data_IF_201470477251
#
_entry.id   IF_201470477251
#
_cell.length_a   1.000
_cell.length_b   1.000
_cell.length_c   1.000
_cell.angle_alpha   90.00
_cell.angle_beta   90.00
_cell.angle_gamma   90.00
#
_symmetry.space_group_name_H-M   'P 1'
#
loop_
_entity.id
_entity.type
_entity.pdbx_description
1 polymer ?
#
# COMPACT_ATOMS: atom_id res chain seq x y z
N UNK A 1 18.84 -3.70 -4.34
CA UNK A 1 18.03 -2.83 -4.32
C UNK A 1 16.91 -2.82 -4.13
N UNK A 2 15.56 -3.02 -3.70
CA UNK A 2 14.50 -3.88 -4.29
C UNK A 2 13.45 -2.36 -4.74
N UNK A 3 12.56 -2.91 -5.69
CA UNK A 3 12.17 -2.61 -6.82
C UNK A 3 10.25 -3.07 -6.75
N UNK A 4 9.45 -2.07 -6.34
CA UNK A 4 8.13 -2.70 -5.97
C UNK A 4 7.08 -2.18 -7.11
N UNK A 5 6.29 -2.55 -7.63
CA UNK A 5 5.36 -1.57 -8.15
C UNK A 5 3.92 -1.51 -7.30
N UNK A 6 3.17 -0.70 -7.40
CA UNK A 6 1.68 -0.59 -6.94
C UNK A 6 1.23 -0.62 -8.30
N UNK A 7 -0.04 -1.79 -7.63
CA UNK A 7 -0.85 -1.95 -8.65
C UNK A 7 -2.18 -1.81 -7.80
N UNK A 8 -3.36 -0.85 -8.80
CA UNK A 8 -4.72 -0.78 -8.42
C UNK A 8 -5.82 -2.30 -8.28
N UNK A 9 -6.23 -2.91 -7.25
CA UNK A 9 -7.42 -4.35 -7.51
C UNK A 9 -8.22 -3.56 -8.97
N UNK A 10 -8.39 -4.74 -9.77
CA UNK A 10 -9.80 -4.54 -10.90
C UNK A 10 -10.78 -4.43 -10.07
N UNK A 11 -11.42 -2.96 -11.04
CA UNK A 11 -12.71 -2.91 -10.75
C UNK A 11 -13.70 -3.76 -10.96
N UNK A 12 -14.72 -3.49 -10.27
CA UNK A 12 -16.09 -4.08 -10.58
C UNK A 12 -17.56 -3.28 -11.33
N UNK A 13 -17.40 -4.02 -12.65
CA UNK A 13 -18.61 -3.05 -13.03
C UNK A 13 -19.68 -2.88 -12.20
N UNK A 14 -20.26 -3.61 -12.17
CA UNK A 14 -21.60 -3.64 -11.31
C UNK A 14 -21.31 -5.01 -10.39
N UNK A 15 -22.97 -4.74 -9.40
CA UNK A 15 -23.51 -5.79 -8.06
C UNK A 15 -23.55 -6.99 -8.93
N UNK A 16 -24.15 -7.11 -9.54
CA UNK A 16 -24.77 -7.98 -10.24
C UNK A 16 -23.32 -8.64 -11.17
N UNK A 17 -21.98 -8.35 -11.54
CA UNK A 17 -20.72 -8.91 -11.92
C UNK A 17 -20.54 -10.10 -11.49
N UNK A 18 -20.40 -11.19 -12.44
CA UNK A 18 -20.36 -12.61 -11.97
C UNK A 18 -19.30 -13.16 -11.45
N UNK A 19 -19.02 -14.27 -11.04
CA UNK A 19 -17.88 -15.00 -10.09
C UNK A 19 -16.85 -14.88 -11.57
N UNK A 20 -17.14 -15.20 -12.59
CA UNK A 20 -16.53 -16.09 -13.46
C UNK A 20 -15.74 -14.29 -14.23
N UNK A 21 -16.91 -13.15 -14.35
CA UNK A 21 -15.93 -12.45 -14.44
C UNK A 21 -15.34 -11.44 -13.54
N UNK A 22 -15.47 -11.79 -12.61
CA UNK A 22 -13.97 -11.58 -11.51
C UNK A 22 -13.44 -11.98 -11.92
N UNK A 23 -12.68 -13.33 -12.05
CA UNK A 23 -12.44 -14.25 -12.01
C UNK A 23 -11.32 -13.92 -13.47
N UNK A 24 -12.11 -13.92 -14.35
CA UNK A 24 -11.17 -12.78 -16.07
C UNK A 24 -10.88 -11.67 -15.73
N UNK A 25 -11.18 -10.77 -14.96
CA UNK A 25 -10.20 -9.30 -14.43
C UNK A 25 -9.14 -9.71 -13.49
N UNK A 26 -9.25 -10.80 -12.67
CA UNK A 26 -8.08 -11.00 -11.82
C UNK A 26 -6.93 -11.99 -12.36
N UNK A 27 -7.68 -12.97 -13.36
CA UNK A 27 -6.63 -13.41 -14.55
C UNK A 27 -5.86 -12.62 -15.47
N UNK A 28 -6.58 -11.32 -16.07
CA UNK A 28 -5.68 -10.29 -16.73
C UNK A 28 -5.02 -9.44 -15.86
N UNK A 29 -4.69 -9.26 -14.71
CA UNK A 29 -3.74 -8.89 -13.88
C UNK A 29 -2.94 -9.49 -13.92
N UNK A 30 -2.64 -11.09 -13.59
CA UNK A 30 -1.83 -12.06 -13.27
C UNK A 30 -1.28 -11.75 -14.02
N UNK A 31 -1.76 -11.94 -15.56
CA UNK A 31 -0.78 -11.88 -16.44
C UNK A 31 0.05 -10.74 -16.91
N UNK A 32 -0.27 -9.69 -16.57
CA UNK A 32 0.35 -8.56 -16.41
C UNK A 32 1.46 -8.27 -15.46
N UNK A 33 1.35 -8.90 -14.24
CA UNK A 33 2.17 -9.04 -12.84
C UNK A 33 3.41 -10.40 -13.65
N UNK A 34 2.72 -11.42 -14.41
CA UNK A 34 3.40 -12.10 -14.88
C UNK A 34 4.67 -11.60 -15.69
N UNK A 35 4.38 -10.51 -16.65
CA UNK A 35 5.08 -9.80 -17.77
C UNK A 35 6.42 -8.78 -17.47
N UNK A 36 5.71 -8.50 -15.95
CA UNK A 36 6.54 -7.81 -15.61
C UNK A 36 7.40 -8.05 -14.25
N UNK A 37 7.39 -9.33 -13.66
CA UNK A 37 7.68 -10.18 -12.38
C UNK A 37 9.17 -10.16 -12.27
N UNK A 38 9.42 -10.16 -13.28
CA UNK A 38 11.54 -10.54 -13.74
C UNK A 38 11.99 -9.02 -13.64
N UNK A 39 11.58 -7.96 -13.68
CA UNK A 39 11.60 -6.31 -13.41
C UNK A 39 11.34 -6.09 -12.43
N UNK A 40 10.51 -6.73 -11.15
CA UNK A 40 10.59 -6.04 -9.92
C UNK A 40 10.56 -7.04 -8.62
N UNK A 41 10.60 -7.07 -7.38
CA UNK A 41 11.64 -7.84 -6.42
C UNK A 41 9.91 -8.11 -5.74
N UNK A 42 8.80 -7.04 -6.13
CA UNK A 42 7.85 -7.20 -5.25
C UNK A 42 6.67 -6.24 -6.08
N UNK A 43 5.03 -6.22 -5.47
CA UNK A 43 3.79 -5.86 -6.11
C UNK A 43 3.24 -5.40 -4.39
N UNK A 44 2.93 -4.44 -4.38
CA UNK A 44 2.13 -3.66 -3.94
C UNK A 44 0.72 -3.35 -4.52
N UNK A 45 -0.54 -4.23 -3.52
CA UNK A 45 -1.53 -4.05 -4.27
C UNK A 45 -2.34 -2.90 -3.07
N UNK A 46 -3.38 -2.07 -3.95
CA UNK A 46 -3.96 -0.86 -2.94
C UNK A 46 -4.96 -1.32 -2.72
N UNK A 47 -5.17 -0.86 -1.59
CA UNK A 47 -7.04 -0.47 -1.23
C UNK A 47 -8.17 0.09 -1.64
N UNK A 48 -9.21 -0.60 -2.36
CA UNK A 48 -9.96 0.42 -2.55
C UNK A 48 -10.47 1.47 -1.91
N UNK A 49 -10.08 2.86 -2.87
CA UNK A 49 -10.73 4.18 -2.39
C UNK A 49 -12.17 4.01 -1.85
N UNK A 50 -12.84 4.84 -1.08
CA UNK A 50 -14.31 4.60 -0.69
C UNK A 50 -15.19 5.29 -2.32
N UNK A 51 -16.44 4.56 -2.41
CA UNK A 51 -16.82 4.63 -3.58
C UNK A 51 -16.47 4.18 -4.61
N UNK A 52 -15.49 3.71 -5.11
CA UNK A 52 -15.06 2.91 -6.20
C UNK A 52 -15.04 1.02 -5.39
N UNK A 53 -16.28 0.48 -6.44
CA UNK A 53 -16.07 -0.74 -6.32
C UNK A 53 -15.09 -1.89 -7.08
N UNK A 54 -13.73 -2.33 -6.27
CA UNK A 54 -12.97 -3.15 -7.06
C UNK A 54 -12.73 -4.51 -6.24
N UNK A 55 -12.01 -5.80 -6.46
CA UNK A 55 -11.36 -6.55 -5.58
C UNK A 55 -11.35 -6.45 -4.80
N UNK A 56 -11.45 -6.87 -4.03
CA UNK A 56 -10.36 -6.59 -2.38
C UNK A 56 -8.97 -6.58 -2.44
N UNK A 57 -8.41 -5.62 -1.85
CA UNK A 57 -7.01 -6.18 -1.90
C UNK A 57 -5.93 -7.70 -1.31
N UNK A 58 -7.28 -8.04 -0.68
CA UNK A 58 -6.43 -9.26 -0.16
C UNK A 58 -6.70 -10.03 -1.14
N UNK A 59 -8.37 -10.59 -1.75
CA UNK A 59 -8.10 -11.37 -2.43
C UNK A 59 -7.58 -11.00 -4.02
N UNK A 60 -7.09 -10.14 -4.25
CA UNK A 60 -6.04 -9.88 -5.27
C UNK A 60 -4.78 -10.36 -4.59
N UNK A 61 -3.94 -10.15 -3.41
CA UNK A 61 -2.72 -10.42 -2.60
C UNK A 61 -2.87 -11.91 -2.65
N UNK A 62 -3.60 -12.73 -2.49
CA UNK A 62 -3.98 -14.14 -2.65
C UNK A 62 -3.92 -14.95 -3.76
N UNK A 63 -4.11 -14.18 -4.92
CA UNK A 63 -4.68 -14.33 -6.00
C UNK A 63 -2.94 -14.60 -6.47
N UNK A 64 -2.13 -13.38 -6.42
CA UNK A 64 -1.18 -13.09 -7.16
C UNK A 64 0.03 -13.58 -6.19
N UNK A 65 -0.06 -13.77 -4.86
CA UNK A 65 1.04 -15.20 -4.06
C UNK A 65 0.82 -16.09 -4.61
N UNK A 66 -0.24 -17.05 -5.10
CA UNK A 66 -0.48 -18.35 -5.74
C UNK A 66 0.13 -18.57 -7.10
N UNK A 67 0.17 -18.15 -7.41
CA UNK A 67 0.77 -17.91 -9.18
C UNK A 67 2.26 -17.33 -8.85
N UNK A 68 2.92 -16.25 -7.88
CA UNK A 68 3.70 -15.50 -7.82
C UNK A 68 4.38 -16.15 -6.61
N UNK A 69 4.94 -17.51 -6.21
CA UNK A 69 5.07 -17.22 -4.73
C UNK A 69 6.25 -17.05 -4.36
N UNK A 70 7.06 -16.92 -4.99
CA UNK A 70 8.71 -16.01 -4.96
C UNK A 70 8.12 -14.45 -4.94
N UNK A 71 7.36 -13.53 -5.66
CA UNK A 71 7.34 -12.68 -5.42
C UNK A 71 6.61 -11.69 -4.60
N UNK A 72 7.72 -10.97 -3.44
CA UNK A 72 7.22 -10.14 -2.73
C UNK A 72 5.55 -9.30 -2.60
N UNK A 73 5.11 -9.94 -2.35
CA UNK A 73 3.28 -9.51 -2.61
C UNK A 73 2.78 -8.55 -1.02
N UNK A 74 2.68 -7.25 -1.04
CA UNK A 74 2.26 -6.57 0.00
C UNK A 74 0.69 -6.12 -0.21
N UNK A 75 0.29 -5.51 0.58
CA UNK A 75 -1.63 -4.87 0.63
C UNK A 75 -1.18 -3.87 1.50
N UNK A 76 -2.68 -2.90 0.69
CA UNK A 76 -2.89 -1.89 1.86
C UNK A 76 -4.11 -1.99 2.65
N UNK A 77 -4.60 -1.47 3.95
CA UNK A 77 -5.40 -1.95 4.48
C UNK A 77 -6.30 -0.84 5.02
N UNK A 78 -7.17 -0.12 5.02
CA UNK A 78 -7.99 0.80 5.34
C UNK A 78 -8.55 0.57 6.61
N UNK A 79 -8.62 1.32 7.68
CA UNK A 79 -8.99 1.27 9.02
C UNK A 79 -10.82 2.02 9.49
N UNK A 80 -10.65 3.11 8.35
CA UNK A 80 -12.17 4.06 8.32
C UNK A 80 -13.31 3.22 8.72
N UNK A 81 -13.34 2.51 8.28
CA UNK A 81 -14.35 1.57 7.88
C UNK A 81 -14.76 0.21 8.67
N UNK A 82 -13.49 -0.39 9.55
CA UNK A 82 -13.16 -1.20 10.28
C UNK A 82 -13.31 -1.25 11.29
N UNK A 83 -13.72 -2.24 12.43
CA UNK A 83 -13.22 -2.80 13.17
C UNK A 83 -11.93 -3.73 14.11
N UNK A 84 -11.27 -3.96 15.22
CA UNK A 84 -10.61 -4.29 15.52
C UNK A 84 -10.53 -5.75 15.31
N UNK A 85 -12.04 -6.44 14.95
CA UNK A 85 -12.00 -7.95 14.61
C UNK A 85 -12.07 -8.10 13.69
N UNK A 86 -12.30 -7.17 12.46
CA UNK A 86 -12.28 -7.56 10.76
C UNK A 86 -11.09 -7.39 10.34
N UNK A 87 -10.00 -6.15 11.30
CA UNK A 87 -8.77 -5.90 11.05
C UNK A 87 -8.04 -7.19 11.69
N UNK A 88 -7.91 -8.01 12.98
CA UNK A 88 -7.24 -9.01 12.93
C UNK A 88 -7.46 -10.18 11.69
N UNK A 89 -9.05 -10.17 11.50
CA UNK A 89 -9.59 -11.29 10.50
C UNK A 89 -8.23 -11.17 9.29
N UNK A 90 -8.38 -9.99 8.89
CA UNK A 90 -7.57 -9.78 7.48
C UNK A 90 -5.94 -9.81 7.73
N UNK A 91 -5.57 -9.40 8.89
CA UNK A 91 -4.22 -9.77 9.31
C UNK A 91 -3.41 -11.17 9.25
N UNK A 92 -4.43 -12.21 10.17
CA UNK A 92 -4.88 -13.62 9.96
C UNK A 92 -4.81 -14.13 8.94
N UNK A 93 -5.43 -13.72 7.94
CA UNK A 93 -5.74 -14.51 7.01
C UNK A 93 -4.61 -13.92 6.17
N UNK A 94 -3.78 -12.65 5.77
CA UNK A 94 -2.91 -12.41 5.39
C UNK A 94 -1.96 -13.35 5.81
N UNK A 95 -1.59 -13.70 6.89
CA UNK A 95 -0.30 -14.85 7.71
C UNK A 95 -0.51 -16.29 6.91
N UNK A 96 -1.80 -16.33 7.12
CA UNK A 96 -1.92 -17.94 6.51
C UNK A 96 -1.44 -17.75 4.95
N UNK A 97 -2.04 -16.61 4.09
CA UNK A 97 -1.61 -16.69 2.70
C UNK A 97 -0.29 -16.34 2.28
N UNK A 98 1.08 -15.97 3.74
CA UNK A 98 2.25 -15.82 3.00
C UNK A 98 2.46 -14.74 3.02
N UNK A 99 1.66 -13.44 3.01
CA UNK A 99 1.90 -12.59 2.41
C UNK A 99 3.11 -11.45 3.34
N UNK A 100 3.76 -10.60 2.63
CA UNK A 100 5.40 -10.03 3.29
C UNK A 100 4.68 -8.80 3.72
N UNK A 101 3.77 -7.84 3.87
CA UNK A 101 3.31 -6.93 4.71
C UNK A 101 1.85 -6.49 4.50
N UNK A 102 1.77 -5.16 5.28
CA UNK A 102 0.89 -4.44 5.04
C UNK A 102 0.73 -2.90 5.70
N UNK A 103 0.24 -2.38 4.56
CA UNK A 103 0.29 -0.90 4.53
C UNK A 103 -0.89 -0.07 5.46
N UNK A 104 -0.82 -0.01 6.76
CA UNK A 104 -1.82 0.53 7.41
C UNK A 104 -2.61 1.55 7.11
N UNK A 105 -3.50 2.10 6.56
CA UNK A 105 -3.94 3.46 6.39
C UNK A 105 -5.19 4.21 7.08
N UNK A 106 -5.37 5.31 7.17
CA UNK A 106 -6.88 6.10 7.36
C UNK A 106 -7.84 5.42 6.45
N UNK A 107 -7.61 5.44 5.37
CA UNK A 107 -8.52 5.55 3.75
C UNK A 107 -9.44 7.28 4.28
N UNK A 108 -9.52 7.80 2.86
CA UNK A 108 -10.32 8.71 2.32
C UNK A 108 -12.07 8.50 3.03
N UNK A 109 -12.71 9.28 3.38
CA UNK A 109 -14.28 9.31 3.54
C UNK A 109 -14.94 9.18 1.75
N UNK A 110 -16.07 8.37 2.30
CA UNK A 110 -16.47 8.28 1.22
C UNK A 110 -17.70 8.91 1.15
N UNK A 111 -18.40 9.16 0.29
CA UNK A 111 -19.49 10.14 0.07
C UNK A 111 -20.95 9.12 0.56
N UNK A 112 -20.73 7.59 0.31
CA UNK A 112 -21.54 6.77 0.09
C UNK A 112 -22.13 6.42 1.78
N UNK A 113 -20.73 6.08 2.26
CA UNK A 113 -20.50 5.37 3.61
C UNK A 113 -18.90 6.55 4.60
N UNK A 114 -20.31 7.40 5.08
CA UNK A 114 -18.97 8.55 5.96
C UNK A 114 -18.69 7.65 7.25
N UNK A 115 -19.21 6.43 7.76
CA UNK A 115 -18.86 5.77 8.93
C UNK A 115 -17.20 5.70 8.91
N UNK A 116 -16.86 6.74 10.35
CA UNK A 116 -15.78 6.67 10.53
C UNK A 116 -15.40 5.72 12.12
N UNK A 117 -14.75 4.47 12.39
CA UNK A 117 -14.63 3.81 13.33
C UNK A 117 -13.53 4.78 14.34
N UNK A 118 -13.10 5.93 14.21
CA UNK A 118 -12.14 6.50 15.25
C UNK A 118 -10.94 5.91 14.91
N UNK A 119 -10.51 4.92 14.38
CA UNK A 119 -9.07 4.29 14.28
C UNK A 119 -8.18 4.89 13.60
N UNK A 120 -7.14 4.98 14.42
CA UNK A 120 -6.01 5.62 13.81
C UNK A 120 -4.71 4.42 13.43
N UNK A 121 -4.51 4.65 12.08
CA UNK A 121 -3.64 3.73 11.81
C UNK A 121 -2.26 3.57 12.84
N UNK A 122 -1.72 4.50 13.37
CA UNK A 122 -0.64 4.18 14.12
C UNK A 122 -1.04 3.20 15.83
N UNK A 123 -2.49 3.65 16.01
CA UNK A 123 -2.92 3.11 17.32
C UNK A 123 -3.31 1.34 16.72
N UNK A 124 -3.82 1.09 15.80
CA UNK A 124 -3.90 0.02 15.13
C UNK A 124 -2.77 -1.03 14.89
N UNK A 125 -1.64 -0.61 14.63
CA UNK A 125 -0.28 -1.32 14.13
C UNK A 125 0.54 -1.06 15.50
N UNK A 126 0.21 -0.26 16.99
CA UNK A 126 0.72 -0.60 18.14
C UNK A 126 -0.35 -1.70 18.66
N UNK A 127 -1.56 -2.02 18.95
CA UNK A 127 -2.45 -2.73 18.85
C UNK A 127 -2.05 -3.93 18.43
N UNK A 128 -1.66 -3.94 17.20
CA UNK A 128 -0.98 -5.34 16.29
C UNK A 128 -0.10 -5.73 16.41
N UNK A 129 0.69 -5.21 17.35
CA UNK A 129 2.28 -5.15 17.71
C UNK A 129 2.67 -6.12 19.21
N UNK A 130 1.67 -5.53 20.20
CA UNK A 130 1.41 -5.62 21.45
C UNK A 130 0.86 -7.14 21.45
N UNK A 131 0.00 -7.39 20.41
CA UNK A 131 -0.55 -8.66 20.40
C UNK A 131 0.29 -9.81 19.83
N UNK A 132 1.75 -9.55 19.44
CA UNK A 132 2.47 -10.70 18.98
C UNK A 132 2.28 -10.70 17.21
N UNK A 133 0.72 -9.98 16.65
CA UNK A 133 0.94 -10.13 15.00
C UNK A 133 2.66 -9.73 14.41
N UNK A 134 2.72 -8.33 14.73
CA UNK A 134 4.37 -8.11 14.35
C UNK A 134 5.31 -8.85 14.23
N UNK A 135 5.28 -9.94 14.91
CA UNK A 135 6.52 -11.17 14.80
C UNK A 135 6.28 -12.09 13.73
N UNK A 136 4.87 -11.95 12.51
CA UNK A 136 4.50 -12.65 11.49
C UNK A 136 4.39 -12.16 10.48
N UNK A 137 4.19 -11.07 10.30
CA UNK A 137 3.38 -10.07 9.49
C UNK A 137 4.32 -8.48 9.57
N UNK A 138 4.91 -8.39 8.79
CA UNK A 138 5.37 -6.71 8.75
C UNK A 138 4.25 -5.85 8.44
N UNK A 139 4.09 -4.89 9.19
CA UNK A 139 3.18 -3.55 9.45
C UNK A 139 3.84 -2.50 8.91
N UNK A 140 3.60 -1.44 8.28
CA UNK A 140 3.42 -0.65 7.67
C UNK A 140 3.39 0.89 7.73
N UNK A 141 3.54 1.95 7.74
CA UNK A 141 3.02 3.29 8.62
C UNK A 141 3.39 4.09 6.84
N UNK A 142 2.30 5.11 6.20
CA UNK A 142 2.44 5.65 5.53
C UNK A 142 3.21 7.30 6.37
N UNK A 143 4.22 7.74 5.13
CA UNK A 143 4.68 8.92 5.44
C UNK A 143 4.95 10.10 4.39
N UNK A 144 4.26 11.08 4.72
CA UNK A 144 3.96 12.59 4.20
C UNK A 144 5.88 12.04 3.70
N UNK A 145 5.87 12.72 2.20
CA UNK A 145 7.33 13.29 1.49
C UNK A 145 8.23 13.59 2.33
N UNK A 146 7.97 15.47 2.82
CA UNK A 146 8.27 16.25 3.57
C UNK A 146 7.70 16.00 5.57
N UNK A 147 8.11 14.94 5.94
CA UNK A 147 7.19 14.56 7.40
C UNK A 147 7.88 16.02 8.47
N UNK A 148 7.17 16.55 9.16
CA UNK A 148 7.43 16.66 10.72
C UNK A 148 7.65 16.19 11.50
N UNK A 149 8.95 15.37 11.78
CA UNK A 149 9.40 14.49 12.62
C UNK A 149 8.98 14.75 14.19
N UNK A 150 8.84 16.01 14.72
CA UNK A 150 7.97 16.13 16.41
C UNK A 150 6.55 15.47 16.28
N UNK A 151 5.56 15.76 15.05
CA UNK A 151 4.58 15.16 14.16
C UNK A 151 4.37 13.74 14.92
N UNK A 152 5.37 13.10 14.09
CA UNK A 152 5.07 11.64 13.84
C UNK A 152 5.64 10.59 14.83
N UNK A 153 5.87 11.32 16.00
CA UNK A 153 6.08 10.73 17.70
C UNK A 153 4.66 9.35 17.30
N UNK A 154 3.78 9.51 17.32
CA UNK A 154 2.97 8.51 17.16
C UNK A 154 2.77 7.50 16.22
N UNK A 155 3.66 7.86 15.34
CA UNK A 155 4.09 6.60 14.18
C UNK A 155 5.29 5.48 14.94
N UNK A 156 6.00 6.61 15.08
CA UNK A 156 7.46 6.09 15.85
C UNK A 156 7.16 4.90 16.67
N UNK A 157 6.95 5.45 17.70
CA UNK A 157 6.78 4.58 19.01
C UNK A 157 5.47 3.12 18.56
N UNK A 158 4.39 3.32 17.57
CA UNK A 158 4.02 2.32 17.12
C UNK A 158 4.55 1.00 16.09
N UNK A 159 6.22 1.48 16.50
CA UNK A 159 7.02 0.31 15.85
C UNK A 159 6.83 -0.63 14.56
N UNK A 160 6.19 0.12 13.57
CA UNK A 160 5.94 -0.54 12.45
C UNK A 160 7.52 -0.89 12.05
N UNK A 161 6.93 -1.85 11.03
CA UNK A 161 8.69 -2.49 10.29
C UNK A 161 9.42 -1.20 9.27
N UNK A 162 8.14 -0.33 9.16
CA UNK A 162 8.56 0.56 7.81
C UNK A 162 7.99 1.82 7.50
N UNK A 163 8.34 2.68 6.87
CA UNK A 163 7.59 3.55 6.30
C UNK A 163 7.19 3.50 4.83
N UNK A 164 6.44 3.31 4.10
CA UNK A 164 6.49 3.95 2.63
C UNK A 164 5.80 5.57 2.60
N UNK A 165 6.81 6.46 1.93
CA UNK A 165 6.14 7.32 1.52
C UNK A 165 4.94 7.92 0.53
N UNK A 166 4.73 9.00 0.76
CA UNK A 166 4.15 9.42 -0.59
C UNK A 166 4.65 10.20 -1.55
N UNK A 167 4.93 10.41 -2.52
CA UNK A 167 5.29 10.36 -3.68
C UNK A 167 6.56 11.44 -3.58
N UNK A 168 7.77 10.61 -3.41
CA UNK A 168 8.99 11.83 -3.52
C UNK A 168 9.03 12.63 -4.55
N UNK A 169 9.83 13.95 -4.51
CA UNK A 169 10.10 14.73 -5.79
C UNK A 169 11.47 14.63 -5.31
N UNK A 170 12.47 14.36 -4.71
CA UNK A 170 13.86 14.61 -4.80
C UNK A 170 14.32 13.50 -3.68
N UNK A 171 15.88 13.18 -3.82
CA UNK A 171 16.39 12.57 -3.38
C UNK A 171 17.14 12.92 -2.16
N UNK A 172 17.01 14.42 -2.22
CA UNK A 172 17.17 15.00 -0.65
C UNK A 172 16.02 14.80 0.45
N UNK A 173 14.72 14.37 -0.22
CA UNK A 173 13.56 14.05 0.72
C UNK A 173 13.76 12.69 1.22
N UNK A 174 14.18 11.56 0.72
CA UNK A 174 14.63 10.79 0.90
C UNK A 174 15.68 10.32 1.93
N UNK A 175 16.96 11.33 1.49
CA UNK A 175 18.25 11.25 2.59
C UNK A 175 17.53 12.13 3.76
N UNK A 176 16.95 12.81 3.84
CA UNK A 176 16.40 13.59 4.90
C UNK A 176 15.68 12.32 6.21
N UNK A 177 14.52 11.61 5.51
CA UNK A 177 13.55 10.65 5.89
C UNK A 177 15.07 9.89 6.49
N UNK A 178 15.58 8.95 5.72
CA UNK A 178 16.32 8.05 6.14
C UNK A 178 17.35 8.62 7.20
N UNK A 179 18.51 9.64 7.13
CA UNK A 179 19.20 10.63 8.14
C UNK A 179 18.17 10.44 9.73
N UNK A 180 17.10 10.83 9.85
CA UNK A 180 16.20 10.41 10.69
C UNK A 180 16.13 9.39 11.58
N UNK A 181 15.16 8.76 10.36
CA UNK A 181 14.63 7.11 10.90
C UNK A 181 15.53 5.88 11.04
N UNK A 182 16.73 6.16 10.46
CA UNK A 182 18.16 5.04 9.97
C UNK A 182 18.13 4.35 11.64
N UNK A 183 18.63 5.52 12.14
CA UNK A 183 19.19 5.05 14.23
C UNK A 183 17.97 4.22 14.52
N UNK A 184 16.66 3.80 14.39
CA UNK A 184 16.01 3.41 14.63
C UNK A 184 15.05 2.10 14.28
N UNK A 185 16.16 1.92 13.16
CA UNK A 185 15.68 0.54 12.41
C UNK A 185 15.10 0.15 11.52
N UNK A 186 14.14 1.70 11.23
CA UNK A 186 12.87 1.51 10.21
C UNK A 186 13.51 1.20 8.62
N UNK A 187 12.57 0.27 8.23
CA UNK A 187 12.56 0.48 7.16
C UNK A 187 12.08 1.80 6.13
N UNK A 188 12.88 2.20 5.05
CA UNK A 188 11.64 3.20 4.38
C UNK A 188 11.82 2.59 3.33
N UNK A 189 10.87 3.03 2.63
CA UNK A 189 10.52 2.82 1.25
C UNK A 189 9.67 3.84 0.69
N UNK A 190 11.06 4.48 -0.47
CA UNK A 190 10.34 6.15 -1.03
C UNK A 190 9.24 5.22 -2.32
N UNK A 191 8.14 6.18 -2.11
CA UNK A 191 7.23 5.85 -3.65
C UNK A 191 7.46 7.18 -4.43
N UNK A 192 8.00 6.60 -5.67
CA UNK A 192 8.15 7.50 -6.88
C UNK A 192 7.43 7.11 -7.97
N UNK A 193 6.77 8.32 -8.55
CA UNK A 193 5.91 8.22 -9.40
C UNK A 193 6.44 8.21 -10.84
N UNK A 194 6.84 7.38 -11.72
CA UNK A 194 7.20 7.50 -13.09
C UNK A 194 6.21 8.47 -13.65
N UNK A 195 6.51 9.22 -14.80
CA UNK A 195 5.76 9.96 -15.44
C UNK A 195 5.18 9.00 -16.97
N UNK A 196 3.84 9.34 -17.11
CA UNK A 196 3.33 9.17 -18.57
C UNK A 196 2.22 9.73 -19.00
N UNK A 197 1.61 9.90 -20.39
CA UNK A 197 0.48 10.59 -20.41
C UNK A 197 -0.43 9.63 -19.90
N UNK A 198 -0.83 8.81 -19.83
CA UNK A 198 -1.39 7.84 -19.12
C UNK A 198 -1.74 8.75 -17.43
N UNK A 199 -0.82 9.12 -16.74
CA UNK A 199 -0.95 9.73 -14.77
C UNK A 199 -0.86 11.08 -15.39
N UNK A 200 -0.58 12.02 -16.76
CA UNK A 200 -0.36 12.83 -16.78
C UNK A 200 -1.41 14.05 -15.36
N UNK A 201 -2.57 13.53 -15.78
CA UNK A 201 -3.35 14.48 -14.70
C UNK A 201 -2.99 14.27 -12.97
N UNK A 202 -2.49 12.71 -12.45
CA UNK A 202 -2.13 12.59 -11.18
C UNK A 202 -0.71 13.13 -11.20
N UNK A 203 0.05 13.35 -12.21
CA UNK A 203 1.45 13.78 -12.07
C UNK A 203 1.07 15.10 -12.13
N UNK A 204 0.42 16.07 -12.39
CA UNK A 204 -0.37 17.71 -12.17
C UNK A 204 -0.54 17.78 -10.97
N UNK A 205 -1.31 17.17 -10.41
CA UNK A 205 -2.24 16.99 -8.92
C UNK A 205 -0.80 16.74 -7.80
N UNK A 206 0.12 16.29 -7.97
CA UNK A 206 1.09 16.14 -7.23
C UNK A 206 2.03 17.22 -7.65
N UNK A 207 2.20 18.45 -8.31
CA UNK A 207 3.47 19.15 -9.14
C UNK A 207 4.20 18.37 -8.58
N UNK A 208 4.67 17.43 -9.47
CA UNK A 208 5.99 16.90 -9.79
C UNK A 208 6.81 18.18 -10.96
N UNK A 209 7.76 18.10 -10.76
CA UNK A 209 8.54 18.93 -11.81
C UNK A 209 9.13 17.59 -12.88
N UNK A 210 9.04 18.57 -13.98
CA UNK A 210 8.96 16.84 -15.56
C UNK A 210 9.88 17.66 -16.21
N UNK A 211 10.59 19.26 -16.17
CA UNK A 211 11.37 19.21 -17.13
C UNK A 211 12.45 18.63 -17.69
N UNK A 212 13.13 18.21 -16.82
CA UNK A 212 14.18 17.04 -16.95
C UNK A 212 14.02 15.76 -17.78
N UNK A 213 12.65 15.34 -17.71
CA UNK A 213 12.42 13.99 -18.26
C UNK A 213 12.06 13.89 -19.36
N UNK A 214 11.13 15.25 -20.18
CA UNK A 214 10.62 15.45 -21.44
C UNK A 214 12.30 14.78 -21.95
N UNK A 215 13.36 15.67 -22.07
CA UNK A 215 14.61 15.36 -22.69
C UNK A 215 15.58 13.66 -22.59
N UNK A 216 15.17 13.41 -21.84
CA UNK A 216 15.40 11.85 -21.38
C UNK A 216 14.07 10.83 -20.68
N UNK A 217 13.51 10.41 -21.69
CA UNK A 217 12.74 9.53 -20.84
C UNK A 217 12.95 7.75 -20.41
#
# INVERSE_FOLDING_TARGET
>A
MAVIYEINPPKIPDVKTSNEEINSLLAKLVQRVSDISTLCDGIHVTDSVLGTRRVSALTTGKMLKTNHPNLQITISMRVRDKDMDSIKQIVQESIDLKLDGILVLKGDPSKENPTDSGLSPSHVVKQLNELGYGKKMNFFLSLPSNPNFEKIQKKITAAPKGFMTQVIHSTEQVQRISNKLRASGFRIIPCVLLPTEKNENSAKFLELDWSGYKENP
#
